data_IF_402291811974
#
_entry.id   IF_402291811974
#
_cell.length_a   1.000
_cell.length_b   1.000
_cell.length_c   1.000
_cell.angle_alpha   90.00
_cell.angle_beta   90.00
_cell.angle_gamma   90.00
#
_symmetry.space_group_name_H-M   'P 1'
#
loop_
_entity.id
_entity.type
_entity.pdbx_description
1 polymer ?
#
# COMPACT_ATOMS: atom_id res chain seq x y z
N UNK A 1 -26.69 -59.17 9.47
CA UNK A 1 -27.01 -57.98 9.69
C UNK A 1 -25.78 -56.65 10.28
N UNK A 2 -25.63 -55.51 9.51
CA UNK A 2 -25.16 -54.65 10.05
C UNK A 2 -23.76 -54.55 10.85
N UNK A 3 -23.00 -53.65 9.81
CA UNK A 3 -21.36 -53.24 10.04
C UNK A 3 -21.12 -52.67 10.84
N UNK A 4 -20.32 -52.49 11.65
CA UNK A 4 -19.07 -51.82 12.20
C UNK A 4 -17.66 -51.95 12.63
N UNK A 5 -16.62 -51.84 12.14
CA UNK A 5 -15.61 -52.35 12.76
C UNK A 5 -14.99 -50.92 13.52
N UNK A 6 -14.60 -51.47 14.97
CA UNK A 6 -14.21 -50.29 15.86
C UNK A 6 -12.64 -50.25 15.43
N UNK A 7 -12.06 -49.21 15.80
CA UNK A 7 -10.99 -48.75 15.58
C UNK A 7 -9.84 -49.48 16.65
N UNK A 8 -8.70 -50.11 16.19
CA UNK A 8 -7.38 -50.42 16.64
C UNK A 8 -6.54 -49.69 17.45
N UNK A 9 -5.94 -49.26 18.54
CA UNK A 9 -5.28 -48.42 18.71
C UNK A 9 -3.63 -49.12 18.77
N UNK A 10 -3.23 -48.64 19.26
CA UNK A 10 -1.64 -48.92 19.16
C UNK A 10 -0.77 -49.28 18.38
N UNK A 11 -0.08 -48.27 17.53
CA UNK A 11 1.21 -48.55 16.75
C UNK A 11 2.34 -46.89 17.57
N UNK A 12 3.14 -47.12 18.28
CA UNK A 12 3.93 -46.14 18.39
C UNK A 12 5.06 -46.05 17.41
N UNK A 13 5.11 -44.46 16.78
CA UNK A 13 6.14 -44.25 15.73
C UNK A 13 5.84 -42.59 15.69
N UNK A 14 6.91 -41.87 15.89
CA UNK A 14 7.86 -40.82 15.47
C UNK A 14 6.93 -39.56 15.48
N UNK A 15 7.75 -39.02 16.74
CA UNK A 15 8.05 -37.28 16.56
C UNK A 15 7.78 -37.03 15.39
N UNK A 16 6.90 -36.32 14.64
CA UNK A 16 6.86 -35.65 13.80
C UNK A 16 6.50 -34.33 13.90
N UNK A 17 7.57 -33.27 14.01
CA UNK A 17 7.39 -32.08 14.70
C UNK A 17 6.39 -31.73 13.36
N UNK A 18 4.81 -31.47 13.63
CA UNK A 18 3.59 -31.07 12.80
C UNK A 18 3.67 -29.53 13.00
N UNK A 19 4.31 -28.82 12.57
CA UNK A 19 4.14 -27.14 12.46
C UNK A 19 2.57 -26.95 12.10
N UNK A 20 2.01 -26.83 12.36
CA UNK A 20 0.39 -26.56 12.81
C UNK A 20 0.52 -25.41 11.97
N UNK A 21 0.42 -25.75 10.39
CA UNK A 21 0.09 -24.80 9.58
C UNK A 21 -0.94 -23.50 9.58
N UNK A 22 -0.92 -22.73 10.80
CA UNK A 22 -1.49 -21.98 10.16
C UNK A 22 -1.85 -21.13 8.96
N UNK A 23 -2.83 -21.92 8.01
CA UNK A 23 -3.03 -21.24 7.15
C UNK A 23 -3.90 -20.28 7.59
N UNK A 24 -3.25 -18.88 7.55
CA UNK A 24 -4.18 -18.04 7.87
C UNK A 24 -4.93 -17.22 6.66
N UNK A 25 -5.95 -17.89 6.42
CA UNK A 25 -7.39 -16.59 5.47
C UNK A 25 -6.50 -15.59 5.53
N UNK A 26 -5.28 -14.89 4.63
CA UNK A 26 -5.28 -13.94 4.34
C UNK A 26 -6.64 -13.43 3.72
N UNK A 27 -7.41 -12.14 3.92
CA UNK A 27 -8.17 -11.48 3.16
C UNK A 27 -8.15 -11.38 2.24
N UNK A 28 -8.61 -10.87 0.97
CA UNK A 28 -8.43 -10.22 -0.16
C UNK A 28 -8.21 -8.90 -0.31
N UNK A 29 -8.04 -8.33 0.82
CA UNK A 29 -7.90 -6.64 1.35
C UNK A 29 -6.41 -6.52 0.73
N UNK A 30 -6.01 -5.59 0.36
CA UNK A 30 -4.56 -4.60 0.37
C UNK A 30 -4.24 -4.69 1.87
N UNK A 31 -3.13 -4.95 2.02
CA UNK A 31 -2.49 -4.69 3.20
C UNK A 31 -2.05 -2.97 3.41
N UNK A 32 -2.01 -2.83 4.44
CA UNK A 32 -1.97 -1.26 4.48
C UNK A 32 -0.31 -1.45 5.65
N UNK A 33 0.86 -0.35 4.98
CA UNK A 33 2.19 -0.14 5.67
C UNK A 33 2.54 1.48 5.81
N UNK A 34 2.74 1.88 6.93
CA UNK A 34 2.83 2.92 7.03
C UNK A 34 4.74 3.33 7.14
N UNK A 35 5.09 3.97 6.87
CA UNK A 35 6.66 4.19 6.67
C UNK A 35 6.98 6.06 7.38
N UNK A 36 7.77 6.22 8.34
CA UNK A 36 7.99 7.25 8.59
C UNK A 36 9.29 8.15 7.09
N UNK A 37 8.42 9.60 6.93
CA UNK A 37 9.71 10.03 5.84
C UNK A 37 11.10 10.09 6.11
N UNK A 38 11.50 10.00 4.76
CA UNK A 38 13.14 10.47 5.22
C UNK A 38 14.12 11.09 5.85
N UNK A 39 13.24 12.62 5.76
CA UNK A 39 12.92 13.67 6.51
C UNK A 39 12.69 13.77 7.48
N UNK A 40 12.21 12.75 8.51
CA UNK A 40 11.54 12.64 9.60
C UNK A 40 10.25 13.86 9.75
N UNK A 41 9.69 14.23 8.77
CA UNK A 41 8.25 14.92 8.86
C UNK A 41 7.45 13.96 8.35
N UNK A 42 6.41 13.66 9.31
CA UNK A 42 5.33 12.77 8.92
C UNK A 42 5.78 11.30 8.81
N UNK A 43 4.64 10.94 8.00
CA UNK A 43 4.62 9.42 7.42
C UNK A 43 3.70 9.24 6.19
N UNK A 44 4.83 8.16 5.25
CA UNK A 44 4.05 7.68 4.18
C UNK A 44 3.20 6.29 4.11
N UNK A 45 1.69 6.39 3.89
CA UNK A 45 1.10 4.80 3.74
C UNK A 45 0.45 4.83 2.63
N UNK A 46 1.23 3.32 2.59
CA UNK A 46 1.19 2.43 1.02
C UNK A 46 0.06 1.20 1.24
N UNK A 47 -0.85 1.12 0.39
CA UNK A 47 -1.60 0.03 0.04
C UNK A 47 -1.41 -1.06 -0.72
N UNK A 48 -0.46 -2.09 -0.32
CA UNK A 48 0.07 -3.33 -1.42
C UNK A 48 -1.05 -4.63 -1.78
N UNK A 49 -0.49 -5.24 -2.69
CA UNK A 49 -1.48 -6.74 -3.07
C UNK A 49 -0.15 -7.56 -2.22
N UNK A 50 -1.02 -8.49 -1.50
CA UNK A 50 -0.59 -9.45 -0.39
C UNK A 50 -0.17 -10.31 -1.75
N UNK A 51 1.50 -10.06 -1.37
CA UNK A 51 2.34 -11.76 -1.88
C UNK A 51 2.11 -12.78 -1.39
N UNK A 52 3.32 -13.92 -1.96
CA UNK A 52 2.73 -15.27 -1.25
C UNK A 52 2.91 -15.17 0.18
N UNK A 53 3.83 -13.98 0.63
CA UNK A 53 3.25 -14.51 2.62
C UNK A 53 3.52 -12.81 2.71
N UNK A 54 3.00 -12.49 4.23
CA UNK A 54 3.49 -10.97 4.80
C UNK A 54 4.29 -10.54 4.61
N UNK A 55 6.01 -11.61 4.77
CA UNK A 55 7.01 -10.80 4.62
C UNK A 55 7.47 -10.43 3.45
N UNK A 56 6.89 -11.19 3.05
CA UNK A 56 7.30 -10.36 1.52
C UNK A 56 6.23 -9.46 0.80
N UNK A 57 5.43 -8.97 1.51
CA UNK A 57 3.97 -7.71 1.00
C UNK A 57 5.13 -6.83 1.51
N UNK A 58 5.29 -6.79 3.06
CA UNK A 58 5.92 -6.00 4.27
C UNK A 58 7.54 -5.44 3.01
N UNK A 59 8.21 -6.26 2.30
CA UNK A 59 9.26 -5.76 1.80
C UNK A 59 9.02 -5.05 0.45
N UNK A 60 7.93 -5.59 -0.06
CA UNK A 60 7.70 -4.90 -1.36
C UNK A 60 6.87 -3.31 -0.71
N UNK A 61 6.58 -3.25 0.12
CA UNK A 61 6.28 -2.02 1.07
C UNK A 61 7.68 -1.34 1.14
N UNK A 62 8.42 -1.59 2.07
CA UNK A 62 9.48 -1.25 2.56
C UNK A 62 10.28 -0.88 0.81
N UNK A 63 10.43 -1.57 -0.04
CA UNK A 63 10.98 -1.41 -1.07
C UNK A 63 10.60 -0.16 -2.23
N UNK A 64 9.19 -0.35 -2.10
CA UNK A 64 8.39 1.03 -2.90
C UNK A 64 8.61 2.18 -1.97
N UNK A 65 8.55 2.18 -0.70
CA UNK A 65 8.52 3.66 0.14
C UNK A 65 10.24 4.13 -0.10
N UNK A 66 11.52 2.88 -0.32
CA UNK A 66 12.47 3.55 -0.31
C UNK A 66 13.08 4.51 -2.01
N UNK A 67 12.00 3.55 -2.58
CA UNK A 67 12.26 3.78 -3.81
C UNK A 67 11.60 4.76 -4.61
N UNK A 68 9.85 5.41 -4.31
CA UNK A 68 9.20 6.22 -4.34
C UNK A 68 9.09 7.36 -3.40
N UNK A 69 9.10 7.66 -2.45
CA UNK A 69 9.36 8.29 -1.57
C UNK A 69 9.71 10.09 -2.49
N UNK A 70 11.34 10.07 -3.00
CA UNK A 70 11.47 11.24 -3.44
C UNK A 70 10.99 12.06 -4.24
N UNK A 71 10.27 10.87 -5.11
CA UNK A 71 9.06 11.31 -6.39
C UNK A 71 7.44 12.09 -5.94
N UNK A 72 7.52 10.91 -4.94
CA UNK A 72 5.76 11.39 -4.49
C UNK A 72 6.07 12.57 -3.27
N UNK A 73 7.26 12.71 -2.81
CA UNK A 73 7.47 14.06 -1.99
C UNK A 73 7.80 15.16 -3.57
N UNK A 74 8.50 14.97 -4.56
CA UNK A 74 8.33 16.26 -5.35
C UNK A 74 7.52 16.90 -6.10
N UNK A 75 6.76 15.25 -6.44
CA UNK A 75 4.71 15.50 -6.47
C UNK A 75 4.25 16.47 -5.68
N UNK A 76 3.84 16.13 -4.74
CA UNK A 76 3.13 16.73 -3.74
C UNK A 76 3.35 18.01 -3.12
N UNK A 77 5.07 18.83 -3.26
CA UNK A 77 5.63 19.53 -3.08
C UNK A 77 5.03 20.82 -4.91
N UNK A 78 5.04 20.31 -5.67
CA UNK A 78 4.72 21.01 -6.89
C UNK A 78 3.59 21.16 -6.92
N UNK A 79 2.27 20.26 -6.35
CA UNK A 79 1.06 20.49 -6.38
C UNK A 79 0.62 21.46 -5.25
N UNK A 80 1.34 21.92 -4.30
CA UNK A 80 1.52 23.01 -3.23
C UNK A 80 1.44 24.20 -3.90
N UNK A 81 2.83 24.16 -5.22
CA UNK A 81 3.57 25.44 -5.34
C UNK A 81 2.36 25.73 -6.61
N UNK A 82 1.92 25.06 -7.49
CA UNK A 82 0.77 25.71 -8.47
C UNK A 82 -0.79 26.03 -7.92
N UNK A 83 -1.02 24.85 -6.82
CA UNK A 83 -2.12 25.46 -5.89
C UNK A 83 -1.96 26.69 -4.87
N UNK A 84 -1.01 27.15 -4.65
CA UNK A 84 -0.84 28.24 -3.80
C UNK A 84 -1.16 29.59 -3.88
N UNK A 85 -0.66 29.75 -5.30
CA UNK A 85 -1.45 31.32 -5.94
C UNK A 85 -2.61 31.61 -5.60
N UNK A 86 -3.50 30.76 -6.21
CA UNK A 86 -4.74 30.32 -6.66
C UNK A 86 -5.67 30.05 -5.26
N UNK A 87 -5.00 29.65 -4.51
CA UNK A 87 -5.63 29.93 -3.38
C UNK A 87 -5.74 30.88 -1.75
N UNK A 88 -4.30 31.49 -2.07
CA UNK A 88 -4.28 32.96 -1.89
C UNK A 88 -4.81 33.92 -2.09
N UNK A 89 -5.96 34.16 -3.09
CA UNK A 89 -6.91 35.28 -3.64
C UNK A 89 -7.77 34.82 -2.75
N UNK A 90 -8.18 34.53 -1.98
CA UNK A 90 -9.45 34.59 -1.10
C UNK A 90 -10.07 33.35 -1.35
N UNK A 91 -11.67 33.27 -0.87
CA UNK A 91 -12.22 32.12 -1.04
C UNK A 91 -12.70 31.92 -2.43
N UNK A 92 -12.91 30.05 -2.68
CA UNK A 92 -12.91 29.56 -4.46
C UNK A 92 -13.99 30.00 -5.12
N UNK A 93 -14.14 31.04 -6.07
CA UNK A 93 -15.45 30.55 -6.89
C UNK A 93 -15.40 29.46 -7.64
N UNK A 94 -16.26 29.35 -8.67
CA UNK A 94 -16.87 28.54 -9.74
C UNK A 94 -15.36 28.60 -10.64
N UNK A 95 -15.36 30.01 -11.44
CA UNK A 95 -14.10 29.81 -12.11
C UNK A 95 -12.80 29.69 -11.25
N UNK A 96 -12.34 29.68 -10.33
CA UNK A 96 -11.47 29.80 -9.42
C UNK A 96 -10.96 28.27 -8.94
N UNK A 97 -11.81 27.55 -8.84
CA UNK A 97 -12.39 25.57 -9.24
C UNK A 97 -11.78 25.58 -9.99
N UNK A 98 -12.17 25.99 -11.38
CA UNK A 98 -11.50 25.27 -12.42
C UNK A 98 -10.24 26.11 -13.25
N UNK A 99 -9.85 27.18 -12.40
CA UNK A 99 -8.42 27.54 -12.65
C UNK A 99 -7.24 26.50 -11.91
N UNK A 100 -8.01 26.13 -10.83
CA UNK A 100 -7.25 25.28 -9.77
C UNK A 100 -7.15 23.83 -10.52
N UNK A 101 -8.16 23.34 -10.56
CA UNK A 101 -8.44 21.63 -10.88
C UNK A 101 -7.70 21.99 -12.35
N UNK A 102 -7.50 22.87 -13.40
CA UNK A 102 -6.37 23.06 -14.43
C UNK A 102 -4.89 22.71 -14.61
N UNK A 103 -4.89 23.93 -13.24
CA UNK A 103 -3.36 24.10 -12.37
C UNK A 103 -2.43 22.65 -11.89
N UNK A 104 -3.98 21.93 -11.34
CA UNK A 104 -3.25 20.71 -10.22
C UNK A 104 -3.34 19.07 -11.67
N UNK A 105 -3.72 19.36 -12.66
CA UNK A 105 -4.27 17.67 -13.44
C UNK A 105 -2.97 17.24 -14.43
N UNK A 106 -2.07 18.46 -14.48
CA UNK A 106 -0.70 18.03 -15.15
C UNK A 106 0.34 17.20 -13.48
N UNK A 107 -0.23 17.56 -12.57
CA UNK A 107 0.29 17.12 -11.13
C UNK A 107 -0.39 15.82 -10.71
N UNK A 108 -1.87 16.08 -11.29
CA UNK A 108 -2.38 14.50 -11.24
C UNK A 108 -2.15 13.42 -11.68
N UNK A 109 -1.66 13.78 -13.30
CA UNK A 109 -1.24 12.79 -14.22
C UNK A 109 0.11 12.30 -13.72
N UNK A 110 1.19 12.95 -13.30
CA UNK A 110 2.34 12.62 -12.78
C UNK A 110 1.81 11.62 -11.71
N UNK A 111 1.49 12.33 -10.43
CA UNK A 111 1.02 11.57 -9.57
C UNK A 111 0.42 9.66 -9.97
N UNK A 112 0.04 9.83 -11.09
CA UNK A 112 -1.27 8.82 -11.42
C UNK A 112 -0.10 7.40 -11.88
N UNK A 113 0.87 8.67 -12.76
CA UNK A 113 2.08 7.96 -13.37
C UNK A 113 3.59 6.80 -11.96
N UNK A 114 3.54 7.92 -11.17
CA UNK A 114 4.24 7.26 -9.99
C UNK A 114 3.30 6.14 -9.57
N UNK A 115 1.98 5.95 -9.20
CA UNK A 115 1.26 5.23 -8.90
C UNK A 115 1.24 3.56 -9.61
N UNK A 116 1.20 3.80 -11.28
CA UNK A 116 1.15 2.65 -12.12
C UNK A 116 2.76 2.10 -11.98
N UNK A 117 3.82 2.84 -12.26
CA UNK A 117 5.01 2.15 -12.01
C UNK A 117 5.58 1.60 -10.70
N UNK A 118 4.74 2.15 -9.52
CA UNK A 118 5.14 1.34 -8.25
C UNK A 118 4.19 0.15 -8.10
N UNK A 119 2.80 0.09 -8.89
CA UNK A 119 2.17 -0.74 -8.64
C UNK A 119 2.62 -1.99 -9.60
N UNK A 120 3.01 -1.84 -11.05
CA UNK A 120 3.93 -2.78 -11.64
C UNK A 120 5.28 -3.03 -11.37
N UNK A 121 5.82 -1.89 -10.05
CA UNK A 121 7.01 -2.80 -10.00
C UNK A 121 6.83 -3.40 -8.48
N UNK A 122 6.28 -3.51 -7.77
CA UNK A 122 5.88 -3.66 -6.12
C UNK A 122 4.89 -4.23 -5.45
N UNK A 123 3.75 -3.87 -6.70
CA UNK A 123 2.18 -4.24 -6.38
C UNK A 123 1.88 -3.84 -5.08
N UNK A 124 2.05 -2.27 -5.15
CA UNK A 124 1.69 -1.13 -4.12
C UNK A 124 1.44 0.18 -4.76
N UNK A 125 0.41 1.04 -4.31
CA UNK A 125 0.22 2.10 -4.31
C UNK A 125 0.15 2.98 -3.02
N UNK A 126 0.61 4.08 -3.23
CA UNK A 126 0.50 5.25 -2.70
C UNK A 126 -1.13 5.69 -1.60
N UNK A 127 -0.85 5.93 -0.89
CA UNK A 127 -2.44 6.06 -0.13
C UNK A 127 -2.79 6.99 0.44
N UNK A 128 -1.68 7.93 1.79
CA UNK A 128 -2.09 9.12 2.48
C UNK A 128 -0.63 8.89 2.89
N UNK A 129 -0.34 10.48 3.14
CA UNK A 129 0.34 10.96 4.18
C UNK A 129 -0.27 11.68 5.79
N UNK A 130 0.76 11.03 6.44
CA UNK A 130 0.37 11.40 7.93
C UNK A 130 0.89 12.04 8.75
#
# INVERSE_FOLDING_TARGET
MKRQPGIAVLGLGALAAGAVGVVLLWPSEMAEFTFPAVDGQGSLTYQCYPAVTPQQTELNARAAHAFFEPELRDANRRKTIVAAPIIAKGPLSPEREAELDAALAQEEARFEEIHQRMQDEFGCIFHSVG
#
